data_IF_225265705694
#
_entry.id   IF_225265705694
#
_cell.length_a   1.000
_cell.length_b   1.000
_cell.length_c   1.000
_cell.angle_alpha   90.00
_cell.angle_beta   90.00
_cell.angle_gamma   90.00
#
_symmetry.space_group_name_H-M   'P 1'
#
loop_
_entity.id
_entity.type
_entity.pdbx_description
1 polymer ?
#
# COMPACT_ATOMS: atom_id res chain seq x y z
N UNK A 1 -25.29 -18.47 24.16
CA UNK A 1 -25.35 -17.81 22.56
C UNK A 1 -23.81 -16.54 22.42
N UNK A 2 -22.77 -17.23 21.43
CA UNK A 2 -21.86 -16.52 21.12
C UNK A 2 -21.71 -14.98 21.05
N UNK A 3 -21.80 -14.20 21.50
CA UNK A 3 -22.19 -12.77 21.03
C UNK A 3 -20.76 -12.23 20.19
N UNK A 4 -20.89 -12.80 18.69
CA UNK A 4 -19.62 -12.07 18.14
C UNK A 4 -19.73 -10.67 18.34
N UNK A 5 -19.17 -9.83 18.95
CA UNK A 5 -19.19 -8.32 19.10
C UNK A 5 -18.32 -7.62 17.42
N UNK A 6 -19.14 -7.45 16.40
CA UNK A 6 -19.65 -6.65 15.73
C UNK A 6 -18.72 -5.05 16.18
N UNK A 7 -17.55 -5.42 16.34
CA UNK A 7 -16.63 -3.81 16.30
C UNK A 7 -16.99 -3.47 14.90
N UNK A 8 -17.48 -2.26 14.98
CA UNK A 8 -17.43 -1.60 13.90
C UNK A 8 -16.08 -0.74 13.95
N UNK A 9 -15.56 -0.91 13.46
CA UNK A 9 -13.96 -0.01 12.80
C UNK A 9 -14.11 1.45 13.17
N UNK A 10 -13.15 1.73 13.70
CA UNK A 10 -12.94 3.02 14.31
C UNK A 10 -12.85 3.99 13.36
N UNK A 11 -13.25 5.18 13.18
CA UNK A 11 -13.21 6.00 11.87
C UNK A 11 -11.82 6.45 11.47
N UNK A 12 -10.43 6.31 12.07
CA UNK A 12 -9.30 6.43 12.35
C UNK A 12 -8.57 5.25 11.27
N UNK A 13 -9.38 3.67 11.40
CA UNK A 13 -9.19 3.02 10.42
C UNK A 13 -10.10 2.79 9.37
N UNK A 14 -11.65 3.41 9.21
CA UNK A 14 -12.10 3.70 7.91
C UNK A 14 -11.26 4.57 6.89
N UNK A 15 -10.67 6.21 7.49
CA UNK A 15 -10.03 6.43 6.89
C UNK A 15 -8.19 5.83 6.70
N UNK A 16 -8.36 5.52 7.09
CA UNK A 16 -6.41 4.79 6.95
C UNK A 16 -6.98 3.59 5.50
N UNK A 17 -8.02 3.03 5.80
CA UNK A 17 -8.17 2.08 4.69
C UNK A 17 -8.40 3.09 3.20
N UNK A 18 -9.30 3.76 3.27
CA UNK A 18 -9.33 4.56 2.15
C UNK A 18 -8.35 5.32 1.75
N UNK A 19 -7.32 5.76 2.47
CA UNK A 19 -6.47 6.05 2.19
C UNK A 19 -4.84 5.24 1.07
N UNK A 20 -5.35 3.94 2.12
CA UNK A 20 -4.34 2.97 1.41
C UNK A 20 -4.89 2.10 -0.03
N UNK A 21 -6.19 2.48 -0.14
CA UNK A 21 -6.87 1.95 -1.52
C UNK A 21 -6.27 2.81 -2.28
N UNK A 22 -6.32 4.08 -2.14
CA UNK A 22 -5.76 5.30 -3.14
C UNK A 22 -4.35 5.25 -3.59
N UNK A 23 -3.94 4.79 -2.69
CA UNK A 23 -2.24 4.86 -3.05
C UNK A 23 -1.97 3.45 -3.41
N UNK A 24 -2.23 2.33 -3.35
CA UNK A 24 -2.35 1.27 -4.51
C UNK A 24 -2.66 1.58 -5.62
N UNK A 25 -4.44 2.27 -5.97
CA UNK A 25 -4.74 2.40 -7.14
C UNK A 25 -3.76 3.27 -7.92
N UNK A 26 -3.03 4.38 -7.32
CA UNK A 26 -2.41 5.43 -8.11
C UNK A 26 -0.63 4.84 -7.74
N UNK A 27 -0.93 3.28 -8.06
CA UNK A 27 0.66 2.87 -7.56
C UNK A 27 1.94 3.32 -6.78
N UNK A 28 1.16 4.24 -6.03
CA UNK A 28 2.21 4.69 -4.95
C UNK A 28 2.75 4.24 -3.79
N UNK A 29 1.93 3.21 -3.70
CA UNK A 29 2.53 1.69 -2.56
C UNK A 29 2.33 0.63 -3.09
N UNK A 30 3.24 -0.27 -3.21
CA UNK A 30 2.60 -1.65 -3.50
C UNK A 30 1.29 -2.67 -1.91
N UNK A 31 0.47 -2.84 -2.76
CA UNK A 31 -0.87 -3.58 -2.36
C UNK A 31 -0.37 -4.75 -0.98
N UNK A 32 0.69 -5.08 -1.35
CA UNK A 32 1.25 -5.96 -0.26
C UNK A 32 1.94 -5.51 0.93
N UNK A 33 2.46 -4.33 1.05
CA UNK A 33 2.50 -3.05 2.16
C UNK A 33 1.49 -2.34 2.60
N UNK A 34 0.56 -2.22 1.52
CA UNK A 34 -0.41 -1.75 2.27
C UNK A 34 -1.26 -1.47 3.82
N UNK A 35 -1.04 -3.14 3.68
CA UNK A 35 -2.17 -3.49 5.31
C UNK A 35 -1.11 -3.15 6.22
N UNK A 36 0.71 -3.43 5.87
CA UNK A 36 1.19 -2.94 7.54
C UNK A 36 1.54 -1.13 7.74
N UNK A 37 1.15 -0.72 6.31
CA UNK A 37 0.84 1.05 6.46
C UNK A 37 -0.23 1.74 7.21
N UNK A 38 -1.40 0.67 6.37
CA UNK A 38 -2.63 1.11 7.47
C UNK A 38 -2.93 1.25 8.95
N UNK A 39 -2.44 0.12 9.04
CA UNK A 39 -1.88 -0.17 10.56
C UNK A 39 -1.69 1.08 11.22
N UNK A 40 -0.22 1.50 10.98
CA UNK A 40 0.75 2.40 11.31
C UNK A 40 -0.52 3.63 11.52
N UNK A 41 -0.69 4.10 9.94
CA UNK A 41 -1.81 5.30 9.42
C UNK A 41 -2.92 5.19 10.64
N UNK A 42 -3.62 4.06 11.04
CA UNK A 42 -4.63 4.58 12.00
C UNK A 42 -4.46 5.06 13.22
N UNK A 43 -3.25 4.10 13.77
CA UNK A 43 -2.73 4.43 15.03
C UNK A 43 -2.02 6.16 15.17
N UNK A 44 -1.74 6.90 13.74
CA UNK A 44 -0.87 7.72 13.49
C UNK A 44 0.72 7.96 13.97
N UNK A 45 1.19 6.53 13.63
CA UNK A 45 2.20 5.90 14.07
C UNK A 45 2.97 6.40 13.09
N UNK A 46 2.89 6.50 11.45
CA UNK A 46 3.61 6.71 10.33
C UNK A 46 4.36 7.95 10.49
N UNK A 47 5.81 8.00 10.03
CA UNK A 47 7.06 9.18 10.28
C UNK A 47 6.99 9.31 8.93
N UNK A 48 7.95 10.59 8.50
CA UNK A 48 8.45 10.79 7.04
C UNK A 48 9.04 9.60 6.81
N UNK A 49 9.88 8.99 6.75
CA UNK A 49 10.86 8.16 6.53
C UNK A 49 9.74 6.31 5.89
N UNK A 50 9.01 6.24 7.21
CA UNK A 50 8.19 5.44 6.54
C UNK A 50 7.54 5.69 5.30
N UNK A 51 6.74 6.62 5.14
CA UNK A 51 6.13 7.01 4.15
C UNK A 51 7.34 6.85 2.43
N UNK A 52 8.55 7.33 2.64
CA UNK A 52 9.59 7.23 1.86
C UNK A 52 9.83 5.88 1.00
N UNK A 53 9.83 5.09 2.42
CA UNK A 53 10.41 3.64 2.01
C UNK A 53 9.41 3.22 0.80
N UNK A 54 7.89 3.21 1.45
CA UNK A 54 6.97 3.13 0.73
C UNK A 54 6.91 3.26 -0.73
N UNK A 55 6.96 4.61 -0.76
CA UNK A 55 7.24 5.09 -1.97
C UNK A 55 8.36 4.20 -2.93
N UNK A 56 9.31 4.62 -2.59
CA UNK A 56 10.83 4.02 -3.19
C UNK A 56 11.15 2.40 -3.53
N UNK A 57 9.88 1.26 -2.54
CA UNK A 57 9.80 0.19 -3.40
C UNK A 57 8.78 0.15 -4.64
N UNK A 58 7.64 1.45 -4.48
CA UNK A 58 6.76 1.03 -5.45
C UNK A 58 7.52 1.74 -6.65
N UNK A 59 8.48 2.68 -6.93
CA UNK A 59 8.92 3.14 -7.89
C UNK A 59 10.62 1.62 -8.24
N UNK A 60 10.76 1.27 -7.35
CA UNK A 60 12.10 0.46 -8.17
C UNK A 60 11.03 -0.95 -8.43
N UNK A 61 9.75 -1.06 -7.96
CA UNK A 61 9.52 -2.02 -8.58
C UNK A 61 8.67 -1.84 -10.01
N UNK A 62 8.27 -0.68 -10.00
CA UNK A 62 7.86 -0.06 -11.20
C UNK A 62 8.51 -0.12 -12.37
N UNK A 63 9.82 0.37 -12.46
CA UNK A 63 11.15 0.14 -13.18
C UNK A 63 11.35 -1.52 -13.45
N UNK A 64 11.17 -2.23 -12.19
CA UNK A 64 11.48 -3.71 -12.56
C UNK A 64 10.90 -4.18 -13.83
N UNK A 65 9.37 -3.68 -14.23
CA UNK A 65 8.32 -4.36 -14.87
C UNK A 65 8.84 -4.00 -16.11
N UNK A 66 9.06 -2.35 -16.19
CA UNK A 66 9.15 -1.29 -17.78
C UNK A 66 10.62 -1.87 -18.26
N UNK A 67 11.13 -2.82 -17.60
CA UNK A 67 12.40 -3.09 -18.48
C UNK A 67 12.34 -4.69 -18.83
N UNK A 68 10.95 -5.33 -18.76
CA UNK A 68 10.63 -6.73 -19.15
C UNK A 68 10.01 -6.75 -20.43
N UNK A 69 9.95 -5.71 -21.28
CA UNK A 69 9.46 -5.68 -22.91
C UNK A 69 10.34 -5.12 -23.82
N UNK A 70 11.15 -5.81 -24.44
CA UNK A 70 11.77 -5.99 -25.93
C UNK A 70 12.78 -6.71 -26.15
N UNK A 71 12.67 -8.16 -26.29
CA UNK A 71 13.62 -9.07 -27.16
C UNK A 71 13.23 -9.65 -28.14
N UNK A 72 12.67 -8.45 -29.27
CA UNK A 72 12.47 -9.55 -30.35
C UNK A 72 13.63 -9.36 -31.23
N UNK A 73 14.63 -10.21 -31.29
CA UNK A 73 15.63 -10.38 -31.66
C UNK A 73 14.36 -11.18 -33.28
N UNK A 74 14.78 -10.51 -34.55
CA UNK A 74 14.79 -11.48 -35.72
C UNK A 74 15.67 -11.06 -36.81
N UNK A 75 16.26 -11.71 -37.16
CA UNK A 75 17.06 -11.88 -38.53
C UNK A 75 17.07 -10.70 -39.66
#
# INVERSE_FOLDING_TARGET
MSETSSRSKAPSELLAEQIAHELVDKALVLANDAKTMQRSLAAGKLKAEDWRLLIEKAIDKGDANDKGGNTITSD
#
